data_IF_511993388044
#
_entry.id   IF_511993388044
#
_cell.length_a   1.000
_cell.length_b   1.000
_cell.length_c   1.000
_cell.angle_alpha   90.00
_cell.angle_beta   90.00
_cell.angle_gamma   90.00
#
_symmetry.space_group_name_H-M   'P 1'
#
loop_
_entity.id
_entity.type
_entity.pdbx_description
1 polymer ?
#
# COMPACT_ATOMS: atom_id res chain seq x y z
N UNK A 1 -9.91 -24.02 -11.05
CA UNK A 1 -9.62 -23.38 -12.65
C UNK A 1 -8.60 -24.17 -12.76
N UNK A 2 -8.47 -24.38 -13.72
CA UNK A 2 -6.40 -24.92 -14.51
C UNK A 2 -6.23 -23.49 -15.56
N UNK A 3 -4.84 -23.23 -15.76
CA UNK A 3 -4.59 -22.25 -16.23
C UNK A 3 -4.31 -22.86 -17.60
N UNK A 4 -4.99 -21.62 -18.97
CA UNK A 4 -4.75 -22.31 -19.86
C UNK A 4 -3.37 -21.71 -21.12
N UNK A 5 -2.67 -22.06 -21.09
CA UNK A 5 -1.34 -21.71 -21.87
C UNK A 5 -1.56 -22.40 -23.32
N UNK A 6 -2.62 -22.89 -23.51
CA UNK A 6 -2.32 -23.30 -25.43
C UNK A 6 -3.47 -22.51 -25.78
N UNK A 7 -3.73 -21.31 -25.22
CA UNK A 7 -5.01 -20.65 -25.84
C UNK A 7 -3.89 -19.53 -26.65
N UNK A 8 -3.41 -19.10 -26.59
CA UNK A 8 -1.83 -18.57 -27.05
C UNK A 8 -0.97 -19.20 -27.67
N UNK A 9 -1.02 -19.18 -29.05
CA UNK A 9 0.10 -19.78 -29.82
C UNK A 9 1.56 -20.28 -29.65
N UNK A 10 1.29 -19.03 -28.71
CA UNK A 10 3.41 -19.08 -27.79
C UNK A 10 3.65 -19.55 -26.73
N UNK A 11 2.05 -20.09 -26.00
CA UNK A 11 2.48 -20.87 -24.59
C UNK A 11 2.96 -19.98 -23.86
N UNK A 12 2.52 -18.66 -24.07
CA UNK A 12 2.61 -18.16 -23.12
C UNK A 12 1.26 -17.57 -22.61
N UNK A 13 0.91 -16.68 -21.04
CA UNK A 13 0.12 -16.13 -20.38
C UNK A 13 0.41 -14.92 -19.88
N UNK A 14 -0.51 -13.82 -19.98
CA UNK A 14 -0.07 -12.33 -19.30
C UNK A 14 -0.25 -13.03 -17.78
N UNK A 15 0.71 -12.35 -17.40
CA UNK A 15 1.10 -12.02 -16.38
C UNK A 15 0.75 -10.94 -15.22
N UNK A 16 -0.23 -10.01 -14.60
CA UNK A 16 -0.52 -9.05 -14.01
C UNK A 16 0.26 -8.82 -12.76
N UNK A 17 1.11 -8.25 -12.25
CA UNK A 17 1.53 -8.50 -11.16
C UNK A 17 0.80 -7.06 -10.01
N UNK A 18 0.47 -6.63 -8.91
CA UNK A 18 0.08 -5.91 -8.57
C UNK A 18 0.52 -6.16 -6.85
N UNK A 19 1.12 -4.86 -6.35
CA UNK A 19 0.99 -4.91 -4.54
C UNK A 19 0.02 -5.22 -3.98
N UNK A 20 0.24 -6.44 -3.15
CA UNK A 20 -0.33 -7.05 -2.00
C UNK A 20 -1.41 -6.15 -1.20
N UNK A 21 -0.02 -4.72 -0.73
CA UNK A 21 -1.11 -3.66 0.26
C UNK A 21 -1.53 -2.79 -0.85
N UNK A 22 -1.05 -2.15 -1.21
CA UNK A 22 -1.20 -1.02 -2.07
C UNK A 22 -2.61 -0.95 -3.38
N UNK A 23 -2.36 -2.67 -3.59
CA UNK A 23 -3.65 -2.52 -4.70
C UNK A 23 -2.95 -1.97 -6.17
N UNK A 24 -1.65 -1.27 -6.61
CA UNK A 24 -1.44 -0.82 -7.20
C UNK A 24 -0.57 -1.75 -8.43
N UNK A 25 -1.21 -1.74 -9.77
CA UNK A 25 -0.63 -2.75 -10.61
C UNK A 25 0.70 -2.06 -10.57
N UNK A 26 1.88 -2.88 -10.60
CA UNK A 26 3.06 -3.12 -10.29
C UNK A 26 4.17 -3.37 -11.75
N UNK A 27 3.54 -3.95 -12.47
CA UNK A 27 3.96 -4.48 -13.84
C UNK A 27 3.07 -5.26 -14.50
N UNK A 28 3.43 -5.63 -16.05
CA UNK A 28 2.51 -6.78 -16.71
C UNK A 28 4.23 -7.78 -17.52
N UNK A 29 3.85 -8.42 -17.21
CA UNK A 29 5.24 -9.79 -17.85
C UNK A 29 4.41 -11.19 -18.86
N UNK A 30 4.90 -12.04 -18.56
CA UNK A 30 4.36 -12.80 -19.54
C UNK A 30 5.20 -14.52 -18.93
N UNK A 31 4.35 -15.25 -18.21
CA UNK A 31 4.92 -17.26 -18.15
C UNK A 31 4.24 -17.93 -18.68
N UNK A 32 5.57 -18.48 -19.18
CA UNK A 32 4.92 -20.01 -19.86
C UNK A 32 4.66 -21.07 -18.36
N UNK A 33 4.28 -22.63 -18.76
CA UNK A 33 4.37 -23.32 -17.61
C UNK A 33 5.44 -23.52 -16.85
N UNK A 34 6.53 -23.51 -17.47
CA UNK A 34 7.46 -23.61 -16.15
C UNK A 34 8.23 -22.61 -15.49
N UNK A 35 7.94 -21.29 -16.08
CA UNK A 35 7.71 -19.53 -15.19
C UNK A 35 6.91 -19.61 -14.01
N UNK A 36 6.13 -20.56 -14.68
CA UNK A 36 4.68 -20.56 -13.56
C UNK A 36 5.16 -21.90 -12.25
N UNK A 37 5.10 -22.65 -13.12
CA UNK A 37 5.86 -23.88 -11.60
C UNK A 37 6.78 -23.52 -10.83
N UNK A 38 8.18 -22.85 -11.06
CA UNK A 38 9.19 -22.17 -10.80
C UNK A 38 8.43 -21.18 -9.41
N UNK A 39 7.76 -19.95 -10.23
CA UNK A 39 7.26 -18.98 -9.34
C UNK A 39 6.75 -19.57 -8.32
N UNK A 40 5.63 -20.66 -8.02
CA UNK A 40 5.07 -21.48 -7.00
C UNK A 40 5.66 -22.40 -5.89
N UNK A 41 6.85 -22.58 -6.57
CA UNK A 41 7.93 -22.99 -5.68
C UNK A 41 8.78 -22.12 -5.07
N UNK A 42 9.16 -21.29 -5.70
CA UNK A 42 10.32 -20.31 -4.92
C UNK A 42 9.73 -19.34 -4.70
N UNK A 43 8.13 -19.03 -4.18
CA UNK A 43 7.36 -17.51 -4.26
C UNK A 43 8.10 -16.46 -4.30
N UNK A 44 8.68 -17.09 -5.69
CA UNK A 44 9.67 -15.50 -6.08
C UNK A 44 8.69 -15.38 -7.54
N UNK A 45 8.29 -13.97 -8.20
CA UNK A 45 7.81 -13.69 -9.50
C UNK A 45 8.70 -13.85 -10.67
N UNK A 46 8.94 -15.49 -11.42
CA UNK A 46 9.74 -15.77 -12.23
C UNK A 46 8.70 -15.88 -13.82
N UNK A 47 9.23 -14.74 -14.89
CA UNK A 47 8.74 -14.53 -16.13
C UNK A 47 9.82 -15.30 -16.96
N UNK A 48 8.76 -15.89 -18.78
CA UNK A 48 9.56 -16.35 -19.31
C UNK A 48 9.82 -14.84 -20.31
N UNK A 49 11.00 -14.89 -20.73
CA UNK A 49 12.03 -13.66 -20.93
C UNK A 49 11.42 -13.96 -22.70
N UNK A 50 10.48 -13.28 -23.54
CA UNK A 50 9.95 -13.58 -25.20
C UNK A 50 11.36 -13.28 -26.02
N UNK A 51 12.28 -12.01 -25.05
CA UNK A 51 13.46 -11.71 -26.23
C UNK A 51 14.49 -12.74 -25.82
N UNK A 52 14.73 -13.03 -24.99
CA UNK A 52 16.07 -14.00 -24.58
C UNK A 52 15.48 -15.50 -24.66
N UNK A 53 14.45 -15.76 -24.60
CA UNK A 53 13.94 -17.30 -24.15
C UNK A 53 14.32 -18.12 -23.85
N UNK A 54 14.39 -17.21 -22.35
CA UNK A 54 14.90 -17.89 -21.31
C UNK A 54 13.82 -17.95 -19.83
N UNK A 55 13.30 -17.76 -19.19
CA UNK A 55 13.44 -18.01 -17.59
C UNK A 55 14.01 -16.91 -16.87
N UNK A 56 13.29 -15.53 -16.04
CA UNK A 56 13.63 -14.89 -15.64
C UNK A 56 13.35 -14.41 -14.26
N UNK A 57 13.94 -14.50 -13.60
CA UNK A 57 13.36 -14.19 -11.87
C UNK A 57 13.53 -12.78 -11.83
N UNK A 58 12.01 -12.09 -11.50
CA UNK A 58 12.59 -10.74 -11.27
C UNK A 58 13.16 -10.26 -10.09
N UNK A 59 14.38 -9.62 -10.22
CA UNK A 59 14.86 -9.23 -9.31
C UNK A 59 16.77 -10.10 -9.00
N UNK A 60 17.04 -11.01 -10.17
CA UNK A 60 18.12 -11.87 -9.90
C UNK A 60 19.15 -10.95 -10.07
N UNK A 61 19.04 -9.69 -10.70
CA UNK A 61 20.42 -8.80 -11.15
C UNK A 61 20.15 -7.75 -9.97
N UNK A 62 18.90 -7.33 -9.78
CA UNK A 62 18.39 -6.10 -9.18
C UNK A 62 18.60 -6.03 -7.59
N UNK A 63 17.98 -7.17 -6.98
CA UNK A 63 17.56 -7.70 -5.77
C UNK A 63 16.66 -6.60 -5.34
N UNK A 64 15.43 -6.46 -6.27
CA UNK A 64 14.30 -5.85 -6.26
C UNK A 64 13.12 -7.15 -6.54
N UNK A 65 13.07 -8.31 -6.04
CA UNK A 65 12.32 -9.50 -6.09
C UNK A 65 10.84 -9.23 -5.76
N UNK A 66 10.09 -9.58 -6.44
CA UNK A 66 8.88 -9.88 -6.26
C UNK A 66 7.93 -11.08 -5.49
N UNK A 67 7.44 -11.00 -3.97
CA UNK A 67 7.49 -12.18 -3.12
C UNK A 67 6.38 -12.56 -3.31
N UNK A 68 5.88 -13.40 -3.69
CA UNK A 68 4.08 -13.96 -3.59
C UNK A 68 3.20 -13.95 -2.75
N UNK A 69 2.13 -13.52 -2.85
CA UNK A 69 1.23 -13.93 -1.66
C UNK A 69 0.02 -13.95 -1.72
N UNK A 70 -0.35 -14.24 -2.97
CA UNK A 70 -1.81 -14.58 -3.82
C UNK A 70 -1.44 -14.88 -5.41
N UNK A 71 -2.28 -16.01 -5.48
CA UNK A 71 -2.32 -15.96 -7.32
C UNK A 71 -3.58 -16.50 -7.53
N UNK A 72 -4.22 -15.55 -8.60
CA UNK A 72 -5.65 -15.31 -9.26
C UNK A 72 -5.12 -15.69 -10.53
N UNK A 73 -6.48 -16.61 -10.98
CA UNK A 73 -7.01 -17.02 -12.67
C UNK A 73 -7.83 -16.20 -12.58
N UNK A 74 -7.94 -15.39 -14.43
CA UNK A 74 -9.22 -14.71 -14.58
C UNK A 74 -10.38 -16.36 -14.97
N UNK A 75 -11.63 -15.76 -15.47
CA UNK A 75 -12.70 -16.70 -15.33
C UNK A 75 -12.07 -17.42 -16.91
N UNK A 76 -11.26 -17.35 -17.64
CA UNK A 76 -11.23 -17.79 -19.14
C UNK A 76 -9.84 -18.55 -18.52
N UNK A 77 -9.42 -18.30 -18.11
CA UNK A 77 -7.96 -19.39 -17.59
C UNK A 77 -6.99 -18.74 -17.97
N UNK A 78 -6.97 -17.47 -19.20
CA UNK A 78 -5.84 -16.71 -20.07
C UNK A 78 -4.84 -15.99 -19.00
N UNK A 79 -4.82 -15.34 -18.01
CA UNK A 79 -4.42 -14.32 -17.41
C UNK A 79 -3.98 -14.37 -16.03
N UNK A 80 -3.10 -14.60 -15.51
CA UNK A 80 -2.93 -14.34 -13.84
C UNK A 80 -3.05 -12.81 -13.29
N UNK A 81 -3.63 -13.31 -12.13
CA UNK A 81 -3.01 -11.50 -11.10
C UNK A 81 -2.54 -12.44 -9.82
N UNK A 82 -1.31 -11.80 -9.95
CA UNK A 82 -0.72 -12.05 -8.85
C UNK A 82 -0.34 -11.00 -7.94
N UNK A 83 -0.68 -11.24 -7.00
CA UNK A 83 -0.34 -10.30 -5.52
C UNK A 83 0.85 -10.94 -4.92
N UNK A 84 2.02 -9.80 -4.21
CA UNK A 84 3.15 -9.68 -4.30
C UNK A 84 3.60 -8.26 -2.84
N UNK A 85 4.68 -8.49 -2.56
CA UNK A 85 4.89 -7.82 -1.81
C UNK A 85 6.72 -7.45 -2.19
N UNK A 86 6.74 -5.80 -2.84
CA UNK A 86 7.66 -5.83 -3.53
C UNK A 86 9.26 -5.46 -2.33
N UNK A 87 10.29 -5.92 -2.86
CA UNK A 87 11.42 -5.78 -2.18
C UNK A 87 12.14 -4.85 -2.68
N UNK A 88 11.66 -3.57 -3.47
CA UNK A 88 12.52 -2.59 -4.00
C UNK A 88 11.25 -1.73 -5.03
N UNK A 89 12.00 -0.76 -5.61
CA UNK A 89 10.99 -0.37 -6.95
C UNK A 89 11.07 -1.27 -7.90
N UNK A 90 10.08 -1.67 -8.81
CA UNK A 90 9.97 -2.94 -9.59
C UNK A 90 10.53 -2.53 -10.79
N UNK A 91 10.15 -1.49 -11.21
CA UNK A 91 10.91 -1.00 -12.57
C UNK A 91 12.62 -0.47 -12.98
N UNK A 92 13.35 -0.73 -14.21
CA UNK A 92 14.43 -0.73 -13.58
C UNK A 92 14.81 0.71 -14.12
N UNK A 93 13.95 1.64 -14.14
CA UNK A 93 14.15 3.30 -13.73
C UNK A 93 14.51 3.76 -12.50
N UNK A 94 14.04 3.14 -11.59
CA UNK A 94 14.13 3.09 -10.25
C UNK A 94 12.41 3.98 -9.57
N UNK A 95 11.51 3.67 -10.69
CA UNK A 95 9.96 3.77 -10.28
C UNK A 95 9.63 2.46 -9.53
N UNK A 96 8.77 2.82 -9.09
CA UNK A 96 7.84 1.93 -8.03
C UNK A 96 7.09 0.97 -9.22
N UNK A 97 6.46 1.61 -9.84
CA UNK A 97 6.21 0.75 -11.09
C UNK A 97 5.86 0.75 -12.70
N UNK A 98 6.48 0.10 -13.60
CA UNK A 98 6.44 0.57 -15.22
C UNK A 98 5.35 1.72 -15.42
N UNK A 99 4.08 1.75 -14.53
CA UNK A 99 3.49 2.75 -15.46
C UNK A 99 3.57 4.66 -15.14
N UNK A 100 4.79 4.45 -14.36
CA UNK A 100 5.53 5.33 -13.07
C UNK A 100 4.16 6.14 -12.25
N UNK A 101 3.56 5.06 -11.90
CA UNK A 101 2.72 5.51 -10.45
C UNK A 101 3.40 5.29 -9.74
N UNK A 102 2.93 6.31 -8.48
CA UNK A 102 3.38 6.09 -7.19
C UNK A 102 3.15 4.86 -6.08
N UNK A 103 3.55 3.91 -6.17
CA UNK A 103 3.03 2.58 -5.24
C UNK A 103 2.90 2.81 -3.92
N UNK A 104 1.27 3.75 -3.95
CA UNK A 104 1.06 4.01 -2.43
C UNK A 104 -0.32 3.76 -2.72
N UNK A 105 -1.05 3.10 -1.77
CA UNK A 105 -2.55 3.37 -1.51
C UNK A 105 -3.56 4.18 -0.80
N UNK A 106 -4.28 4.57 -0.80
CA UNK A 106 -4.97 5.81 -0.24
C UNK A 106 -5.31 5.68 1.44
N UNK A 107 -5.39 4.53 1.56
CA UNK A 107 -5.44 4.17 3.20
C UNK A 107 -3.64 4.80 3.82
N UNK A 108 -2.81 3.76 3.03
CA UNK A 108 -0.84 4.01 2.91
C UNK A 108 -0.95 5.49 3.22
N UNK A 109 -1.81 6.68 2.24
CA UNK A 109 -1.85 7.79 3.05
C UNK A 109 -1.46 7.93 4.25
N UNK A 110 -2.64 7.68 4.74
CA UNK A 110 -2.45 7.64 6.25
C UNK A 110 -1.59 7.39 7.18
N UNK A 111 -1.14 5.76 6.80
CA UNK A 111 0.40 5.64 7.43
C UNK A 111 1.99 6.29 6.76
N UNK A 112 1.51 6.78 6.41
CA UNK A 112 2.81 7.88 5.26
C UNK A 112 2.54 9.01 6.16
N UNK A 113 1.48 9.76 6.28
CA UNK A 113 1.24 10.69 7.25
C UNK A 113 1.85 10.52 8.61
N UNK A 114 1.28 9.65 9.28
CA UNK A 114 1.93 8.95 10.52
C UNK A 114 3.33 8.93 10.27
N UNK A 115 3.90 8.34 9.77
CA UNK A 115 5.49 8.63 9.47
C UNK A 115 6.12 9.66 9.48
N UNK A 116 5.32 10.18 8.77
CA UNK A 116 5.76 12.05 8.75
C UNK A 116 5.43 12.67 10.11
N UNK A 117 4.21 12.54 10.76
CA UNK A 117 4.36 13.08 12.03
C UNK A 117 5.34 12.39 13.22
N UNK A 118 5.67 11.02 13.01
CA UNK A 118 6.75 10.74 13.50
C UNK A 118 7.65 10.79 13.84
N UNK A 119 8.86 11.30 12.02
CA UNK A 119 9.90 11.89 12.30
C UNK A 119 9.83 13.45 12.34
N UNK A 120 8.87 14.10 12.74
CA UNK A 120 8.14 15.62 13.02
C UNK A 120 8.35 15.61 14.55
N UNK A 121 8.46 14.42 15.39
CA UNK A 121 8.28 13.98 16.68
C UNK A 121 9.68 13.61 17.13
N UNK A 122 10.57 12.69 16.38
CA UNK A 122 11.84 12.66 16.59
C UNK A 122 12.89 13.50 16.16
N UNK A 123 12.65 14.62 15.25
CA UNK A 123 13.56 15.09 14.53
C UNK A 123 13.19 16.87 14.29
N UNK A 124 12.46 17.27 15.75
CA UNK A 124 11.43 18.71 15.34
C UNK A 124 12.57 19.92 15.28
N UNK A 125 11.74 20.56 14.24
CA UNK A 125 12.14 21.92 13.56
C UNK A 125 11.26 22.92 14.32
N UNK A 126 11.75 23.96 15.04
CA UNK A 126 11.34 25.00 15.04
C UNK A 126 9.36 25.63 14.45
N UNK A 127 9.61 25.32 13.12
CA UNK A 127 8.48 25.87 12.42
C UNK A 127 7.67 25.11 12.27
N UNK A 128 7.75 23.93 12.72
CA UNK A 128 6.76 22.52 13.15
C UNK A 128 6.07 22.88 13.68
N UNK A 129 4.41 23.14 13.25
CA UNK A 129 3.11 22.93 14.15
C UNK A 129 3.69 21.49 14.61
N UNK A 130 3.44 20.36 14.03
CA UNK A 130 3.12 19.07 14.53
C UNK A 130 4.18 19.17 15.73
N UNK A 131 5.33 19.61 15.43
CA UNK A 131 7.06 19.90 16.53
C UNK A 131 6.37 20.25 17.84
N UNK A 132 5.66 21.85 17.48
CA UNK A 132 5.67 22.56 18.80
C UNK A 132 3.90 21.73 19.28
N UNK A 133 3.40 21.22 19.08
CA UNK A 133 2.56 20.58 19.70
C UNK A 133 2.64 19.19 20.49
N UNK A 134 3.63 18.30 20.01
CA UNK A 134 4.47 17.55 20.75
C UNK A 134 5.47 18.09 22.00
N UNK A 135 5.91 19.08 21.83
CA UNK A 135 6.93 19.96 23.04
C UNK A 135 5.81 20.11 23.91
N UNK A 136 4.65 21.19 24.17
CA UNK A 136 3.31 21.12 24.69
C UNK A 136 3.03 19.68 25.54
N UNK A 137 3.25 18.48 25.03
CA UNK A 137 2.82 17.27 25.74
C UNK A 137 1.27 16.93 25.56
N UNK A 138 0.98 15.73 26.02
CA UNK A 138 0.16 14.95 25.66
C UNK A 138 -1.22 15.89 25.82
N UNK A 139 -1.63 16.48 27.03
CA UNK A 139 -2.99 17.20 27.35
C UNK A 139 -2.89 18.12 26.26
N UNK A 140 -2.21 18.77 25.40
CA UNK A 140 -2.87 19.79 24.21
C UNK A 140 -2.82 18.80 23.54
N UNK A 141 -2.37 17.87 22.79
CA UNK A 141 -2.76 16.94 21.83
C UNK A 141 -4.23 16.61 22.32
N UNK A 142 -4.23 15.74 23.08
CA UNK A 142 -6.03 15.66 23.38
C UNK A 142 -6.85 16.75 23.42
N UNK A 143 -6.62 18.04 24.13
CA UNK A 143 -7.16 19.03 23.64
C UNK A 143 -7.81 19.48 22.90
N UNK A 144 -6.73 19.02 21.26
CA UNK A 144 -6.99 19.33 20.08
C UNK A 144 -7.99 18.55 19.35
N UNK A 145 -7.60 17.03 19.60
CA UNK A 145 -8.50 15.99 19.34
C UNK A 145 -10.07 16.02 19.85
N UNK A 146 -10.36 16.79 20.84
CA UNK A 146 -11.33 17.36 21.59
C UNK A 146 -12.13 18.52 20.81
N UNK A 147 -11.49 19.16 20.65
CA UNK A 147 -11.99 20.63 19.64
C UNK A 147 -12.68 20.21 18.47
N UNK A 148 -11.43 19.61 17.86
CA UNK A 148 -11.89 19.25 16.61
C UNK A 148 -13.39 18.07 16.20
N UNK A 149 -13.06 17.11 17.15
CA UNK A 149 -14.68 16.50 17.73
C UNK A 149 -15.49 17.24 17.76
N UNK A 150 -15.55 18.09 18.40
CA UNK A 150 -16.82 19.01 18.63
C UNK A 150 -16.83 19.73 17.63
N UNK A 151 -16.06 20.39 17.00
CA UNK A 151 -16.64 21.45 15.91
C UNK A 151 -16.79 20.26 14.37
N UNK A 152 -16.72 18.55 14.11
CA UNK A 152 -16.76 18.02 13.40
C UNK A 152 -18.35 17.74 14.02
N UNK A 153 -18.81 17.69 14.84
CA UNK A 153 -20.50 17.34 15.15
C UNK A 153 -21.25 18.74 15.12
N UNK A 154 -20.15 19.85 15.18
CA UNK A 154 -21.35 21.43 15.05
C UNK A 154 -21.35 20.98 13.60
N UNK A 155 -20.30 20.74 12.90
CA UNK A 155 -20.84 20.94 11.33
C UNK A 155 -21.29 20.05 10.70
N UNK A 156 -21.20 18.65 11.28
CA UNK A 156 -22.79 17.78 10.76
C UNK A 156 -23.93 18.13 10.55
N UNK A 157 -24.20 19.26 11.65
CA UNK A 157 -25.48 19.89 11.89
C UNK A 157 -26.08 20.80 10.71
N UNK A 158 -25.20 21.32 9.99
CA UNK A 158 -25.10 22.20 8.65
C UNK A 158 -24.95 21.57 7.55
N UNK A 159 -25.23 22.01 6.42
CA UNK A 159 -25.34 22.04 4.95
C UNK A 159 -24.43 22.32 4.24
N UNK A 160 -23.07 22.40 4.72
CA UNK A 160 -21.74 22.79 4.45
C UNK A 160 -20.85 21.72 4.09
N UNK A 161 -21.28 20.85 3.42
CA UNK A 161 -20.05 19.73 3.10
C UNK A 161 -18.69 20.06 3.03
N UNK A 162 -17.55 21.21 2.84
CA UNK A 162 -16.60 21.79 2.72
C UNK A 162 -15.70 21.95 4.45
N UNK A 163 -16.73 22.47 4.82
CA UNK A 163 -16.46 22.62 6.14
C UNK A 163 -16.56 21.39 7.44
N UNK A 164 -17.20 20.27 6.82
CA UNK A 164 -17.33 18.83 7.67
C UNK A 164 -16.61 18.42 7.63
N UNK A 165 -15.98 18.31 6.03
CA UNK A 165 -14.31 17.26 5.29
C UNK A 165 -13.47 18.11 5.59
N UNK A 166 -13.11 19.10 6.37
CA UNK A 166 -12.15 20.08 6.98
C UNK A 166 -12.15 19.41 8.18
N UNK A 167 -13.11 19.92 9.39
CA UNK A 167 -13.14 19.57 10.71
C UNK A 167 -12.79 17.77 10.68
N UNK A 168 -13.36 16.98 10.11
CA UNK A 168 -13.09 15.72 9.68
C UNK A 168 -11.69 15.10 9.06
N UNK A 169 -11.38 15.74 8.38
CA UNK A 169 -9.53 15.62 8.21
C UNK A 169 -8.97 16.39 9.29
N UNK A 170 -9.16 17.20 10.29
CA UNK A 170 -8.43 17.99 11.03
C UNK A 170 -8.49 17.10 12.37
N UNK A 171 -9.63 16.25 12.74
CA UNK A 171 -10.09 15.40 13.24
C UNK A 171 -8.67 14.39 13.50
N UNK A 172 -8.84 13.72 12.09
CA UNK A 172 -8.28 12.59 11.55
C UNK A 172 -6.64 12.92 11.91
N UNK A 173 -6.14 14.11 11.50
CA UNK A 173 -4.80 14.52 11.42
C UNK A 173 -4.31 14.56 13.42
N UNK A 174 -5.11 15.41 13.76
CA UNK A 174 -4.99 15.24 15.28
C UNK A 174 -4.86 14.25 16.32
N UNK A 175 -5.94 12.76 15.39
CA UNK A 175 -5.78 11.58 16.04
C UNK A 175 -4.56 11.38 15.67
N UNK A 176 -3.86 11.07 14.36
CA UNK A 176 -2.39 10.49 14.42
C UNK A 176 -1.38 10.81 14.91
N UNK A 177 -1.40 12.27 15.60
CA UNK A 177 -0.74 12.86 16.50
C UNK A 177 -0.71 12.27 17.77
N UNK A 178 -1.97 12.59 18.15
CA UNK A 178 -2.17 12.08 19.54
C UNK A 178 -1.67 10.13 19.64
N UNK A 179 -1.94 9.23 18.50
CA UNK A 179 -1.43 8.02 18.22
C UNK A 179 -0.06 7.65 18.62
N UNK A 180 0.63 8.32 17.84
CA UNK A 180 1.74 8.68 17.62
C UNK A 180 2.83 9.47 19.08
N UNK A 181 2.05 9.99 20.26
CA UNK A 181 2.44 10.84 21.33
C UNK A 181 2.13 9.21 22.44
N UNK A 182 1.57 8.60 22.16
CA UNK A 182 0.81 7.08 23.16
C UNK A 182 2.00 5.76 22.28
N UNK A 183 2.42 5.98 20.99
CA UNK A 183 3.38 5.37 20.62
C UNK A 183 2.93 3.93 19.99
N UNK A 184 1.66 4.24 19.48
CA UNK A 184 0.57 3.30 18.79
C UNK A 184 0.68 3.60 17.46
N UNK A 185 0.40 2.51 16.41
CA UNK A 185 0.41 2.83 14.94
C UNK A 185 -0.97 2.55 14.46
N UNK A 186 -0.97 3.65 13.75
CA UNK A 186 -2.92 3.44 13.38
C UNK A 186 -3.52 1.82 13.07
N UNK A 187 -2.25 1.27 12.21
CA UNK A 187 -2.40 -0.07 11.69
C UNK A 187 -2.67 -1.08 13.05
N UNK A 188 -2.55 -0.92 14.06
CA UNK A 188 -3.26 -1.31 15.70
C UNK A 188 -4.83 -1.27 15.73
N UNK A 189 -4.75 0.39 15.25
CA UNK A 189 -6.11 0.34 15.01
C UNK A 189 -7.58 0.04 14.33
N UNK A 190 -6.89 0.19 13.23
CA UNK A 190 -7.13 -0.95 12.11
C UNK A 190 -7.36 -2.56 12.24
N UNK A 191 -6.37 -3.42 13.19
CA UNK A 191 -6.79 -4.69 13.17
C UNK A 191 -7.73 -4.85 14.60
N UNK A 192 -7.69 -3.74 15.00
CA UNK A 192 -8.97 -3.52 15.99
C UNK A 192 -10.25 -3.52 15.60
N UNK A 193 -10.39 -2.81 14.53
CA UNK A 193 -12.12 -2.94 13.78
C UNK A 193 -12.56 -3.57 13.10
N UNK A 194 -10.68 -4.41 12.43
CA UNK A 194 -11.48 -5.95 11.46
C UNK A 194 -11.77 -6.71 12.79
N UNK A 195 -10.89 -6.99 13.49
CA UNK A 195 -12.03 -7.68 14.54
C UNK A 195 -13.30 -7.71 15.16
N UNK A 196 -13.60 -6.62 15.34
CA UNK A 196 -15.14 -6.45 15.59
C UNK A 196 -16.14 -6.89 13.99
N UNK A 197 -15.77 -6.29 13.23
CA UNK A 197 -16.10 -6.70 11.69
C UNK A 197 -16.35 -8.04 11.44
N UNK A 198 -15.13 -9.07 12.02
CA UNK A 198 -15.58 -10.74 11.65
C UNK A 198 -16.20 -10.96 12.87
N UNK A 199 -17.45 -10.69 13.09
CA UNK A 199 -18.19 -11.11 14.05
C UNK A 199 -19.64 -11.07 13.74
#
# INVERSE_FOLDING_TARGET
>A
MNIDFLKNTDGLIPAVIQDAETGKVLMLGYMNAEAYEKTVQENIVTFFSRSKQRLWTKGETSNNFLHVKEMLIDCDGDTLLIKVHPAGPTCHTGADTCFDEVNQGKGLFLNYLQRIIRDRKENPTEKSYTASLFKKGVNKIAQKVGEEAVELVIEAKDDNADLFKGEAADLLYHYLILLEQKNIDLDEVIAVLQQRHTK
#
